data_IF_234835191399
#
_entry.id   IF_234835191399
#
_cell.length_a   1.000
_cell.length_b   1.000
_cell.length_c   1.000
_cell.angle_alpha   90.00
_cell.angle_beta   90.00
_cell.angle_gamma   90.00
#
_symmetry.space_group_name_H-M   'P 1'
#
loop_
_entity.id
_entity.type
_entity.pdbx_description
1 polymer ?
#
# COMPACT_ATOMS: atom_id res chain seq x y z
N UNK A 1 -3.76 0.33 -45.01
CA UNK A 1 -3.88 1.91 -44.12
C UNK A 1 -3.49 1.30 -42.52
N UNK A 2 -2.26 0.98 -42.34
CA UNK A 2 -2.08 0.36 -40.89
C UNK A 2 -2.03 1.97 -40.20
N UNK A 3 -3.03 2.19 -39.02
CA UNK A 3 -2.72 3.47 -37.83
C UNK A 3 -1.73 2.36 -36.80
N UNK A 4 -0.32 3.61 -36.59
CA UNK A 4 0.70 3.47 -36.12
C UNK A 4 -0.14 2.90 -34.36
N UNK A 5 0.35 2.15 -33.50
CA UNK A 5 0.03 2.44 -32.08
C UNK A 5 -0.13 3.33 -31.54
N UNK A 6 -1.08 4.09 -30.78
CA UNK A 6 -0.91 4.66 -29.72
C UNK A 6 -0.03 4.83 -28.45
N UNK A 7 0.55 5.88 -28.40
CA UNK A 7 2.05 5.71 -27.87
C UNK A 7 1.13 6.41 -26.40
N UNK A 8 1.21 5.27 -25.07
CA UNK A 8 0.25 5.70 -23.90
C UNK A 8 1.49 6.63 -23.11
N UNK A 9 1.16 7.49 -23.02
CA UNK A 9 2.16 8.53 -22.25
C UNK A 9 1.73 8.04 -20.95
N UNK A 10 2.14 7.28 -20.17
CA UNK A 10 1.99 7.63 -18.27
C UNK A 10 2.19 9.17 -17.96
N UNK A 11 1.43 9.80 -17.22
CA UNK A 11 1.63 10.47 -16.40
C UNK A 11 2.29 10.01 -15.26
N UNK A 12 3.77 10.73 -15.07
CA UNK A 12 4.70 10.81 -13.68
C UNK A 12 3.52 11.79 -12.90
N UNK A 13 2.52 10.81 -11.92
CA UNK A 13 2.50 11.79 -10.77
C UNK A 13 3.66 12.60 -9.79
N UNK A 14 4.09 13.46 -9.98
CA UNK A 14 4.75 14.26 -9.81
C UNK A 14 3.95 15.03 -7.89
N UNK A 15 3.67 13.76 -7.23
CA UNK A 15 2.87 14.16 -6.00
C UNK A 15 4.30 14.73 -4.59
N UNK A 16 3.64 15.67 -3.94
CA UNK A 16 4.61 16.43 -3.10
C UNK A 16 4.54 15.55 -1.74
N UNK A 17 4.36 14.28 -1.79
CA UNK A 17 4.61 13.15 -0.87
C UNK A 17 6.28 12.82 -0.70
N UNK A 18 7.06 13.67 -1.37
CA UNK A 18 8.12 12.98 -1.24
C UNK A 18 8.79 13.79 0.45
N UNK A 19 8.48 14.74 0.70
CA UNK A 19 8.54 15.88 1.72
C UNK A 19 8.59 14.64 2.84
N UNK A 20 7.74 13.46 2.96
CA UNK A 20 7.80 13.08 4.49
C UNK A 20 8.36 11.13 4.60
N UNK A 21 9.29 11.35 3.89
CA UNK A 21 10.05 10.26 3.73
C UNK A 21 11.60 10.79 3.26
N UNK A 22 11.95 11.69 3.37
CA UNK A 22 13.03 12.67 2.99
C UNK A 22 13.62 13.39 4.48
N UNK A 23 14.97 12.55 4.91
CA UNK A 23 15.48 12.51 6.29
C UNK A 23 15.68 13.92 6.56
N UNK A 24 14.97 14.73 7.42
CA UNK A 24 15.40 16.00 8.07
C UNK A 24 16.44 16.26 8.70
N UNK A 25 17.79 16.54 8.64
CA UNK A 25 19.06 16.67 9.33
C UNK A 25 18.22 18.02 10.64
N UNK A 26 17.92 17.31 11.77
CA UNK A 26 17.81 18.13 12.75
C UNK A 26 19.02 18.21 13.61
N UNK A 27 19.41 19.00 13.80
CA UNK A 27 20.41 19.08 14.72
C UNK A 27 19.66 19.68 16.12
N UNK A 28 19.56 18.67 16.86
CA UNK A 28 19.12 19.06 18.22
C UNK A 28 20.35 19.35 19.37
N UNK A 29 20.35 20.65 19.39
CA UNK A 29 21.26 21.09 20.37
C UNK A 29 20.64 21.11 22.06
N UNK A 30 21.04 20.16 22.88
CA UNK A 30 21.25 19.80 24.32
C UNK A 30 21.75 20.71 25.48
N UNK A 31 21.05 21.33 25.99
CA UNK A 31 21.62 22.49 26.86
C UNK A 31 21.94 21.48 28.25
N UNK A 32 22.82 21.21 28.36
CA UNK A 32 23.10 20.46 29.83
C UNK A 32 23.61 21.54 30.66
N UNK A 33 24.08 22.30 32.02
CA UNK A 33 24.94 22.72 32.53
C UNK A 33 26.17 22.05 33.43
N UNK A 34 26.90 22.28 32.57
CA UNK A 34 28.50 21.57 32.47
C UNK A 34 28.72 20.86 31.07
N UNK A 35 29.40 21.47 30.05
CA UNK A 35 30.10 20.85 29.15
C UNK A 35 29.23 20.62 27.74
N UNK A 36 29.80 21.05 26.69
CA UNK A 36 29.30 20.83 25.30
C UNK A 36 29.70 19.84 24.90
N UNK A 37 29.18 18.32 24.66
CA UNK A 37 29.80 17.14 24.72
C UNK A 37 28.99 17.17 22.82
N UNK A 38 30.00 17.38 21.84
CA UNK A 38 29.10 16.48 20.80
C UNK A 38 29.08 14.91 20.42
N UNK A 39 27.98 15.15 20.87
CA UNK A 39 27.37 13.15 20.66
C UNK A 39 27.28 12.84 18.97
N UNK A 40 28.07 11.92 18.73
CA UNK A 40 27.61 11.53 17.32
C UNK A 40 26.62 10.49 17.42
N UNK A 41 25.60 10.59 17.60
CA UNK A 41 24.89 9.55 17.59
C UNK A 41 25.00 8.31 15.89
N UNK A 42 25.06 7.25 16.27
CA UNK A 42 24.77 6.43 15.11
C UNK A 42 23.63 6.62 14.87
N UNK A 43 23.54 7.14 13.61
CA UNK A 43 22.65 6.61 12.73
C UNK A 43 22.27 5.83 12.44
N UNK A 44 21.12 4.93 12.33
CA UNK A 44 21.10 3.93 12.62
C UNK A 44 20.11 3.60 10.60
N UNK A 45 21.16 3.58 9.86
CA UNK A 45 20.69 3.55 8.65
C UNK A 45 20.01 1.94 8.36
N UNK A 46 19.07 1.71 8.86
CA UNK A 46 17.52 0.71 8.16
C UNK A 46 17.49 1.09 6.83
N UNK A 47 18.16 0.55 6.19
CA UNK A 47 18.22 1.46 4.50
C UNK A 47 17.91 -0.26 4.21
N UNK A 48 16.64 -0.71 4.17
CA UNK A 48 15.49 -1.87 3.62
C UNK A 48 15.79 -1.34 1.95
N UNK A 49 16.30 -1.09 1.57
CA UNK A 49 16.22 -1.01 0.04
C UNK A 49 16.49 -2.44 -0.58
N UNK A 50 15.29 -2.81 -1.25
CA UNK A 50 14.66 -4.31 -2.09
C UNK A 50 15.38 -3.80 -3.16
N UNK A 51 15.24 -4.79 -4.04
CA UNK A 51 15.87 -4.32 -5.92
C UNK A 51 15.14 -5.54 -6.86
N UNK A 52 13.95 -5.39 -6.54
CA UNK A 52 12.86 -5.96 -6.99
C UNK A 52 11.46 -5.58 -7.24
N UNK A 53 10.94 -5.07 -8.68
CA UNK A 53 9.92 -4.37 -8.62
C UNK A 53 8.44 -5.17 -8.69
N UNK A 54 7.72 -4.92 -8.01
CA UNK A 54 6.32 -5.92 -7.87
C UNK A 54 5.71 -6.41 -9.33
N UNK A 55 5.43 -7.53 -9.10
CA UNK A 55 4.98 -8.52 -10.47
C UNK A 55 3.37 -8.47 -10.28
N UNK A 56 2.91 -8.01 -11.33
CA UNK A 56 1.19 -8.77 -11.91
C UNK A 56 2.25 -9.68 -12.80
N UNK A 57 0.91 -10.91 -12.45
CA UNK A 57 1.44 -12.27 -13.57
C UNK A 57 -0.19 -13.15 -13.20
N UNK A 58 -0.70 -13.31 -14.08
CA UNK A 58 -1.48 -14.09 -13.97
C UNK A 58 -2.68 -14.17 -12.95
N UNK A 59 -3.23 -13.09 -12.70
CA UNK A 59 -4.23 -12.70 -11.74
C UNK A 59 -3.37 -12.59 -10.22
N UNK A 60 -2.34 -12.52 -10.04
CA UNK A 60 -1.41 -12.33 -9.01
C UNK A 60 -0.72 -11.85 -8.70
N UNK A 61 -0.70 -11.20 -7.30
CA UNK A 61 0.28 -9.99 -6.81
C UNK A 61 1.20 -10.66 -6.64
N UNK A 62 2.82 -10.53 -6.69
CA UNK A 62 4.11 -10.99 -6.39
C UNK A 62 4.86 -9.91 -6.19
N UNK A 63 5.46 -10.15 -4.83
CA UNK A 63 6.62 -9.23 -4.40
C UNK A 63 7.94 -9.83 -4.26
N UNK A 64 9.00 -9.98 -4.64
CA UNK A 64 9.77 -10.84 -4.58
C UNK A 64 9.61 -12.08 -4.60
N UNK A 65 9.30 -12.57 -5.63
CA UNK A 65 8.44 -14.32 -5.44
C UNK A 65 8.15 -14.76 -4.29
N UNK A 66 7.40 -13.52 -3.51
CA UNK A 66 6.35 -13.89 -2.26
C UNK A 66 5.24 -13.34 -3.13
N UNK A 67 3.88 -14.45 -2.69
CA UNK A 67 2.75 -14.19 -3.04
C UNK A 67 1.77 -12.89 -2.13
N UNK A 68 1.27 -11.99 -2.97
CA UNK A 68 0.66 -10.95 -2.06
C UNK A 68 -0.22 -10.89 -2.34
N UNK A 69 -1.30 -10.88 -2.73
CA UNK A 69 -2.62 -11.10 -3.39
C UNK A 69 -2.98 -12.27 -4.65
N UNK A 70 -3.61 -12.95 -4.55
CA UNK A 70 -4.56 -13.73 -5.78
C UNK A 70 -5.37 -13.66 -6.17
N UNK A 71 -6.70 -13.42 -7.57
CA UNK A 71 -7.44 -13.39 -8.49
C UNK A 71 -7.71 -11.90 -8.08
N UNK A 72 -6.15 -11.24 -8.64
CA UNK A 72 -6.05 -9.46 -8.95
C UNK A 72 -7.09 -9.16 -10.17
N UNK A 73 -8.08 -7.99 -10.35
CA UNK A 73 -8.43 -7.95 -11.50
C UNK A 73 -7.90 -7.15 -12.45
N UNK A 74 -8.45 -7.21 -13.72
CA UNK A 74 -7.22 -6.54 -14.80
C UNK A 74 -7.90 -5.02 -14.77
N UNK A 75 -9.05 -4.46 -13.86
CA UNK A 75 -8.95 -2.90 -13.98
C UNK A 75 -7.75 -2.77 -12.62
N UNK A 76 -7.22 -3.49 -12.10
CA UNK A 76 -5.98 -2.91 -10.91
C UNK A 76 -4.84 -2.49 -11.55
N UNK A 77 -4.39 -1.62 -11.23
CA UNK A 77 -3.00 -0.88 -12.05
C UNK A 77 -2.07 -1.03 -10.75
N UNK A 78 -1.01 -1.32 -10.95
CA UNK A 78 0.18 -1.05 -10.09
C UNK A 78 1.59 -0.40 -11.04
N UNK A 79 1.67 1.04 -10.21
CA UNK A 79 2.66 1.31 -10.78
C UNK A 79 3.98 1.77 -9.53
N UNK A 80 5.22 1.01 -10.14
CA UNK A 80 6.45 1.08 -9.14
C UNK A 80 6.84 2.18 -8.93
N UNK A 81 6.79 2.45 -7.48
CA UNK A 81 7.81 3.77 -6.86
C UNK A 81 9.35 3.48 -6.96
N UNK A 82 8.91 2.25 -5.91
CA UNK A 82 10.91 1.82 -5.92
C UNK A 82 10.92 0.54 -6.07
N UNK A 83 12.08 -0.51 -6.11
CA UNK A 83 11.85 -1.55 -5.72
C UNK A 83 11.65 -2.24 -4.71
N UNK A 84 11.18 -2.05 -3.91
CA UNK A 84 10.43 -2.24 -2.54
C UNK A 84 9.12 -2.25 -2.63
N UNK A 85 8.20 -0.96 -3.38
CA UNK A 85 6.83 -0.38 -2.63
C UNK A 85 6.62 0.14 -4.31
N UNK A 86 5.17 0.35 -4.25
CA UNK A 86 4.42 0.43 -5.58
C UNK A 86 3.21 0.89 -4.97
N UNK A 87 2.31 1.72 -5.90
CA UNK A 87 1.20 2.14 -5.52
C UNK A 87 0.25 1.58 -6.47
N UNK A 88 -0.98 0.40 -5.34
CA UNK A 88 -1.75 -0.09 -6.25
C UNK A 88 -2.85 1.03 -6.32
N UNK A 89 -3.49 1.10 -7.54
CA UNK A 89 -5.22 1.65 -7.74
C UNK A 89 -5.52 0.84 -8.32
N UNK A 90 -6.85 1.77 -9.09
CA UNK A 90 -8.09 0.87 -9.80
C UNK A 90 -8.41 1.51 -10.82
N UNK A 91 -8.86 1.32 -12.01
CA UNK A 91 -10.03 2.18 -12.47
C UNK A 91 -11.21 1.58 -12.38
N UNK A 92 -11.92 2.72 -13.02
CA UNK A 92 -13.38 3.08 -12.99
C UNK A 92 -13.79 3.58 -14.52
N UNK A 93 -15.06 2.55 -14.82
CA UNK A 93 -15.67 2.96 -16.42
C UNK A 93 -17.00 3.14 -15.78
N UNK A 94 -17.07 3.23 -14.48
CA UNK A 94 -18.53 3.28 -14.61
C UNK A 94 -18.97 5.17 -13.76
N UNK A 95 -19.86 5.40 -13.33
CA UNK A 95 -20.18 6.66 -13.35
C UNK A 95 -19.76 7.34 -11.96
N UNK A 96 -19.39 8.25 -11.87
CA UNK A 96 -18.69 9.32 -10.85
C UNK A 96 -19.87 9.18 -9.82
N UNK A 97 -19.24 8.65 -8.50
CA UNK A 97 -19.42 8.12 -7.20
C UNK A 97 -18.66 9.37 -6.39
N UNK A 98 -19.50 9.70 -5.01
CA UNK A 98 -18.63 10.14 -3.56
C UNK A 98 -17.73 8.95 -2.99
N UNK A 99 -18.42 7.58 -3.47
CA UNK A 99 -17.82 6.53 -3.04
C UNK A 99 -17.64 5.01 -4.01
N UNK A 100 -16.21 4.82 -4.66
CA UNK A 100 -15.92 3.91 -5.03
C UNK A 100 -15.18 2.72 -4.07
N UNK A 101 -15.43 1.30 -5.26
CA UNK A 101 -14.89 0.35 -3.51
C UNK A 101 -14.55 -0.47 -5.00
N UNK A 102 -12.71 -0.98 -4.98
CA UNK A 102 -12.87 -1.79 -6.38
C UNK A 102 -11.75 -3.03 -5.28
N UNK A 103 -12.19 -4.34 -5.67
CA UNK A 103 -11.32 -5.19 -5.22
C UNK A 103 -9.93 -5.40 -5.83
N UNK A 104 -9.47 -5.72 -5.06
CA UNK A 104 -7.73 -5.37 -4.98
C UNK A 104 -7.38 -7.22 -5.60
N UNK A 105 -7.71 -8.63 -5.05
CA UNK A 105 -7.33 -9.42 -5.18
C UNK A 105 -8.25 -9.97 -3.65
N UNK A 106 -7.37 -11.22 -3.28
CA UNK A 106 -7.99 -12.33 -2.27
C UNK A 106 -6.92 -12.59 -1.49
N UNK A 107 -7.43 -12.32 -0.11
CA UNK A 107 -6.78 -12.92 1.03
C UNK A 107 -6.84 -14.37 1.55
N UNK A 108 -6.46 -15.71 1.34
CA UNK A 108 -7.18 -16.45 2.35
C UNK A 108 -5.62 -17.45 2.64
N UNK A 109 -5.81 -17.89 4.36
CA UNK A 109 -5.18 -18.59 4.79
C UNK A 109 -3.27 -18.11 5.14
N UNK A 110 -3.82 -17.01 5.56
CA UNK A 110 -2.56 -15.80 5.49
C UNK A 110 -2.57 -15.10 6.79
N UNK A 111 -1.41 -15.28 7.51
CA UNK A 111 -1.38 -14.12 8.71
C UNK A 111 -1.61 -13.10 8.89
N UNK A 112 -2.20 -12.02 9.23
CA UNK A 112 -2.61 -10.96 9.35
C UNK A 112 -3.02 -10.21 10.56
N UNK A 113 -2.42 -9.05 10.22
CA UNK A 113 -2.70 -7.84 11.29
C UNK A 113 -3.26 -6.57 10.64
N UNK A 114 -4.47 -6.12 11.04
CA UNK A 114 -4.77 -5.06 10.67
C UNK A 114 -5.25 -3.62 11.98
N UNK A 115 -5.03 -2.72 11.51
CA UNK A 115 -5.79 -1.33 12.43
C UNK A 115 -6.79 -0.78 11.84
N UNK A 116 -7.61 -0.83 12.34
CA UNK A 116 -8.83 -0.63 11.86
C UNK A 116 -9.78 0.90 12.79
N UNK A 117 -10.56 1.70 11.93
CA UNK A 117 -11.30 2.64 13.12
C UNK A 117 -12.55 1.84 13.35
N UNK A 118 -12.46 2.00 14.58
CA UNK A 118 -14.05 1.92 15.41
C UNK A 118 -14.63 2.60 15.77
N UNK A 119 -14.04 3.75 15.89
CA UNK A 119 -15.01 4.89 15.97
C UNK A 119 -14.27 6.32 15.40
N UNK A 120 -14.74 6.94 15.57
CA UNK A 120 -14.18 8.30 14.75
C UNK A 120 -12.85 8.25 15.71
N UNK A 121 -12.22 8.49 16.88
CA UNK A 121 -10.82 9.26 17.58
C UNK A 121 -10.22 7.68 18.13
N UNK A 122 -10.65 6.56 17.29
CA UNK A 122 -10.04 5.17 18.05
C UNK A 122 -9.73 4.45 16.93
N UNK A 123 -8.39 3.97 17.05
CA UNK A 123 -8.12 2.57 15.85
C UNK A 123 -7.79 1.68 17.17
N UNK A 124 -8.13 0.08 16.52
CA UNK A 124 -7.68 -0.82 17.51
C UNK A 124 -7.15 -1.95 16.22
N UNK A 125 -6.22 -2.63 16.64
CA UNK A 125 -5.67 -3.46 15.91
C UNK A 125 -6.66 -4.98 15.83
N UNK A 126 -6.50 -5.97 15.31
CA UNK A 126 -7.49 -6.79 14.14
C UNK A 126 -5.98 -7.80 14.16
N UNK A 127 -5.91 -8.86 14.59
CA UNK A 127 -5.35 -10.08 13.81
C UNK A 127 -6.76 -10.87 12.92
N UNK A 128 -5.75 -11.66 12.12
CA UNK A 128 -7.07 -12.23 11.47
C UNK A 128 -5.74 -13.75 10.19
N UNK A 129 -6.34 -14.16 9.67
CA UNK A 129 -5.92 -14.85 8.66
C UNK A 129 -6.49 -15.39 6.94
N UNK A 130 -8.02 -14.52 6.71
CA UNK A 130 -8.19 -14.18 5.85
C UNK A 130 -8.86 -12.45 5.37
N UNK A 131 -9.59 -12.42 4.11
CA UNK A 131 -9.74 -11.41 3.66
C UNK A 131 -11.11 -10.71 4.67
N UNK A 132 -12.03 -12.17 4.86
CA UNK A 132 -13.06 -11.62 5.42
C UNK A 132 -13.12 -11.24 7.13
N UNK A 133 -11.44 -11.16 7.63
CA UNK A 133 -11.46 -10.79 9.19
C UNK A 133 -10.51 -9.23 9.01
N UNK A 134 -10.79 -8.12 7.37
CA UNK A 134 -10.40 -7.08 7.68
C UNK A 134 -11.37 -6.38 7.58
N UNK A 135 -11.83 -5.30 9.12
CA UNK A 135 -12.87 -4.68 9.43
C UNK A 135 -13.35 -3.83 8.15
N UNK A 136 -14.13 -2.95 7.89
CA UNK A 136 -14.29 -2.06 7.57
C UNK A 136 -13.58 -0.43 8.03
N UNK A 137 -13.16 0.26 7.16
CA UNK A 137 -12.73 1.17 7.85
C UNK A 137 -10.73 0.97 8.02
N UNK A 138 -10.32 -0.08 7.59
CA UNK A 138 -8.81 -0.39 7.56
C UNK A 138 -8.08 0.43 7.13
N UNK A 139 -7.13 1.10 7.95
CA UNK A 139 -6.27 2.58 8.09
C UNK A 139 -4.84 1.48 7.84
N UNK A 140 -4.63 0.42 8.13
CA UNK A 140 -3.24 -0.61 7.82
C UNK A 140 -3.38 -2.22 7.98
N UNK A 141 -2.99 -2.28 6.78
CA UNK A 141 -2.59 -4.27 6.55
C UNK A 141 -1.67 -4.61 7.08
N UNK A 142 -0.85 -5.71 7.44
CA UNK A 142 0.21 -6.12 7.51
C UNK A 142 -0.29 -7.29 7.00
N UNK A 143 0.40 -7.91 6.00
CA UNK A 143 0.27 -9.36 5.70
C UNK A 143 1.51 -10.49 5.85
N UNK A 144 1.39 -11.18 6.14
CA UNK A 144 2.76 -12.09 5.72
C UNK A 144 2.90 -12.69 4.76
N UNK A 145 4.40 -12.70 4.24
CA UNK A 145 4.54 -12.86 2.36
C UNK A 145 4.38 -14.17 2.52
N UNK A 146 3.77 -15.20 2.02
CA UNK A 146 4.04 -16.32 1.67
C UNK A 146 5.23 -16.93 0.23
N UNK A 147 6.04 -17.79 0.91
CA UNK A 147 7.30 -18.02 0.17
C UNK A 147 6.28 -18.94 -1.03
N UNK A 148 7.02 -18.26 -2.74
CA UNK A 148 6.29 -18.98 -3.76
C UNK A 148 7.43 -20.59 -3.77
N UNK A 149 6.91 -20.91 -4.44
CA UNK A 149 7.56 -22.30 -4.58
C UNK A 149 9.34 -22.72 -4.76
N UNK A 150 9.88 -21.73 -5.41
CA UNK A 150 11.02 -21.82 -5.71
C UNK A 150 12.01 -21.08 -4.56
N UNK A 151 11.42 -21.22 -3.23
CA UNK A 151 12.41 -20.45 -2.21
C UNK A 151 13.15 -21.68 -1.32
N UNK A 152 14.42 -22.12 -1.33
CA UNK A 152 15.43 -23.08 -0.48
C UNK A 152 14.86 -22.63 1.33
N UNK A 153 14.28 -23.91 1.31
CA UNK A 153 13.50 -23.89 2.89
C UNK A 153 15.09 -23.78 3.65
N UNK A 154 15.77 -23.68 3.78
CA UNK A 154 17.39 -23.50 5.20
C UNK A 154 17.32 -22.19 5.49
N UNK A 155 16.86 -21.03 5.36
CA UNK A 155 17.04 -19.60 5.50
C UNK A 155 15.73 -18.99 5.24
N UNK A 156 14.71 -19.34 6.08
CA UNK A 156 13.26 -18.94 6.21
C UNK A 156 13.40 -17.25 6.92
N UNK A 157 13.62 -16.46 6.94
CA UNK A 157 13.34 -15.24 6.75
C UNK A 157 11.75 -14.31 6.71
N UNK A 158 10.83 -14.53 8.05
CA UNK A 158 9.39 -13.89 7.60
C UNK A 158 9.56 -12.30 6.95
N UNK A 159 8.53 -12.55 5.98
CA UNK A 159 8.61 -11.23 5.93
C UNK A 159 7.56 -10.62 5.67
N UNK A 160 7.45 -9.17 5.32
CA UNK A 160 5.79 -8.80 5.60
C UNK A 160 5.56 -7.73 4.23
N UNK A 161 4.34 -7.87 3.76
CA UNK A 161 3.71 -6.95 3.07
C UNK A 161 2.93 -5.43 3.82
N UNK A 162 3.01 -4.58 4.06
CA UNK A 162 2.27 -3.38 4.41
C UNK A 162 1.24 -2.66 3.10
N UNK A 163 0.14 -2.94 3.68
CA UNK A 163 -0.58 -1.53 2.65
C UNK A 163 -1.07 -0.80 3.31
N UNK A 164 -0.99 0.45 2.98
CA UNK A 164 -1.33 1.66 3.60
C UNK A 164 -2.34 2.63 2.66
N UNK A 165 -3.32 2.81 3.01
CA UNK A 165 -4.40 3.83 2.39
C UNK A 165 -3.47 4.94 2.34
N UNK A 166 -3.98 5.59 1.19
CA UNK A 166 -3.45 6.80 0.81
C UNK A 166 -4.61 8.38 0.79
N UNK A 167 -4.22 9.64 1.54
CA UNK A 167 -5.01 10.59 1.45
C UNK A 167 -4.36 11.44 0.23
N UNK A 168 -5.11 11.82 -0.91
CA UNK A 168 -5.02 12.26 -1.70
C UNK A 168 -5.93 13.67 -1.81
N UNK A 169 -5.27 14.72 -2.25
CA UNK A 169 -5.80 15.95 -2.39
C UNK A 169 -7.45 15.72 -1.05
N UNK A 170 -8.67 15.77 -1.49
CA UNK A 170 -10.05 15.42 -1.01
C UNK A 170 -10.69 14.27 -0.94
N UNK A 171 -9.66 13.04 -1.49
CA UNK A 171 -9.95 12.06 -1.24
C UNK A 171 -9.40 10.63 0.07
N UNK A 172 -10.03 10.18 0.65
CA UNK A 172 -9.89 9.50 1.25
C UNK A 172 -9.97 8.14 1.05
N UNK A 173 -8.74 6.89 1.35
CA UNK A 173 -8.90 6.03 1.39
C UNK A 173 -8.65 4.79 2.08
N UNK A 174 -9.75 3.91 2.41
CA UNK A 174 -9.44 2.54 3.72
C UNK A 174 -9.54 1.12 2.47
N UNK A 175 -9.39 0.25 3.21
CA UNK A 175 -9.32 -1.15 3.50
C UNK A 175 -10.27 -1.93 4.06
N UNK A 176 -11.30 -2.72 3.42
CA UNK A 176 -12.39 -3.10 4.14
C UNK A 176 -12.26 -4.80 3.24
N UNK A 177 -12.16 -5.79 4.14
CA UNK A 177 -12.69 -7.04 3.72
C UNK A 177 -14.21 -7.27 3.07
N UNK A 178 -14.48 -8.67 2.53
CA UNK A 178 -15.28 -8.92 3.02
C UNK A 178 -16.10 -10.69 2.88
N UNK A 179 -16.92 -11.43 3.29
CA UNK A 179 -17.56 -12.50 3.25
C UNK A 179 -17.24 -13.36 1.60
N UNK A 180 -16.19 -12.76 0.84
CA UNK A 180 -15.65 -13.75 -0.25
C UNK A 180 -14.32 -13.98 -0.08
N UNK A 181 -13.40 -13.42 1.29
CA UNK A 181 -12.01 -13.35 1.39
C UNK A 181 -11.43 -12.06 0.20
N UNK A 182 -12.53 -11.36 -0.11
CA UNK A 182 -11.67 -10.20 -0.87
C UNK A 182 -11.43 -8.63 -0.45
N UNK A 183 -10.10 -8.79 -0.38
CA UNK A 183 -9.56 -7.51 -0.18
C UNK A 183 -10.45 -6.41 -0.96
N UNK A 184 -10.57 -5.32 -0.13
CA UNK A 184 -11.27 -4.27 -1.20
C UNK A 184 -10.96 -2.97 -1.33
N UNK A 185 -10.41 -1.92 -1.90
CA UNK A 185 -9.78 -0.53 -1.64
C UNK A 185 -11.44 0.01 -1.69
N UNK A 186 -11.39 1.20 -0.43
CA UNK A 186 -12.55 2.33 -0.64
C UNK A 186 -11.99 3.32 -0.98
N UNK A 187 -12.95 4.31 -2.17
CA UNK A 187 -11.99 5.50 -2.30
C UNK A 187 -13.67 6.87 -1.85
N UNK A 188 -13.57 7.93 -0.95
CA UNK A 188 -14.53 8.57 -0.79
C UNK A 188 -13.86 9.97 -1.04
N UNK A 189 -14.71 10.59 -1.16
CA UNK A 189 -14.76 12.33 -1.50
C UNK A 189 -14.83 12.66 -0.12
N UNK A 190 -14.53 13.72 0.68
CA UNK A 190 -15.79 14.15 1.96
C UNK A 190 -16.77 15.03 1.07
N UNK A 191 -16.86 15.07 0.03
CA UNK A 191 -17.97 16.23 -0.61
C UNK A 191 -19.02 15.70 -1.54
N UNK A 192 -20.14 15.21 -1.34
CA UNK A 192 -21.65 14.86 -2.46
C UNK A 192 -21.30 15.70 -3.98
N UNK A 193 -20.59 16.77 -3.97
CA UNK A 193 -20.65 17.45 -5.22
C UNK A 193 -18.95 16.76 -5.80
N UNK A 194 -18.52 16.70 -5.48
CA UNK A 194 -17.19 15.78 -5.78
C UNK A 194 -16.90 14.64 -6.25
N UNK A 195 -17.03 13.98 -7.11
CA UNK A 195 -16.92 12.61 -7.51
C UNK A 195 -15.62 12.18 -7.95
N UNK A 196 -15.58 11.00 -7.71
CA UNK A 196 -14.16 9.91 -7.49
C UNK A 196 -14.12 9.87 -9.93
N UNK A 197 -13.43 10.66 -9.78
CA UNK A 197 -12.75 10.81 -12.07
C UNK A 197 -11.49 10.39 -11.62
N UNK A 198 -10.97 9.92 -11.71
CA UNK A 198 -9.15 9.18 -12.38
C UNK A 198 -9.66 9.41 -13.96
N UNK A 199 -9.20 10.58 -13.88
CA UNK A 199 -9.05 10.86 -15.55
C UNK A 199 -7.54 9.41 -15.98
N UNK A 200 -8.17 8.79 -17.30
CA UNK A 200 -6.81 8.00 -17.74
C UNK A 200 -5.57 8.54 -18.46
#
# INVERSE_FOLDING_TARGET
MFSPPTTTRFLQLNSPFSSFLLPSNQRVLYHGHSGRRLGRLQTCRHSMFLNTKPVLKDGTLNIKGKEALTGVPDNVVITPLTDSSAFVGATSTGDASSRLVFKLGVIEDVRLLCIFRFKIWWMIPRVGNSGSDIPIETQMLLLEAREGPEIDAKNKATSYIIFLPVLDGEFRSSLQGNSLNELQFCVESGNISKFCLFPF
#
